data_IF_232080850391
#
_entry.id   IF_232080850391
#
_cell.length_a   1.000
_cell.length_b   1.000
_cell.length_c   1.000
_cell.angle_alpha   90.00
_cell.angle_beta   90.00
_cell.angle_gamma   90.00
#
_symmetry.space_group_name_H-M   'P 1'
#
loop_
_entity.id
_entity.type
_entity.pdbx_description
1 polymer ?
#
# COMPACT_ATOMS: atom_id res chain seq x y z
N UNK A 1 1.39 9.58 -0.60
CA UNK A 1 -0.09 8.54 -1.69
C UNK A 1 -0.57 10.01 -1.44
N UNK A 2 -0.75 11.21 -1.31
CA UNK A 2 -1.76 11.88 -1.15
C UNK A 2 -1.50 13.10 -2.54
N UNK A 3 -0.58 13.08 -2.79
CA UNK A 3 0.47 13.60 -4.12
C UNK A 3 -0.46 13.10 -5.23
N UNK A 4 -0.12 11.56 -5.30
CA UNK A 4 -0.79 10.99 -6.46
C UNK A 4 -2.43 10.69 -6.41
N UNK A 5 -2.63 10.73 -5.47
CA UNK A 5 -4.29 10.92 -4.99
C UNK A 5 -4.98 12.29 -5.59
N UNK A 6 -4.00 13.36 -5.70
CA UNK A 6 -4.40 14.68 -6.48
C UNK A 6 -4.17 14.78 -8.21
N UNK A 7 -3.16 13.79 -9.01
CA UNK A 7 -2.86 13.56 -9.92
C UNK A 7 -3.53 13.03 -10.85
N UNK A 8 -4.43 11.65 -9.90
CA UNK A 8 -5.63 11.03 -9.92
C UNK A 8 -6.65 11.78 -9.97
N UNK A 9 -6.93 12.47 -9.12
CA UNK A 9 -7.68 13.65 -9.14
C UNK A 9 -8.13 13.95 -10.26
N UNK A 10 -7.10 14.92 -10.80
CA UNK A 10 -6.89 15.82 -12.14
C UNK A 10 -7.22 14.47 -13.14
N UNK A 11 -6.47 13.85 -13.35
CA UNK A 11 -6.84 12.95 -14.52
C UNK A 11 -8.49 12.21 -14.53
N UNK A 12 -9.29 12.21 -13.98
CA UNK A 12 -10.68 12.10 -13.64
C UNK A 12 -11.64 13.19 -13.92
N UNK A 13 -11.11 14.33 -13.65
CA UNK A 13 -11.38 15.61 -13.90
C UNK A 13 -11.81 15.86 -15.32
N UNK A 14 -10.30 15.87 -16.09
CA UNK A 14 -9.90 15.72 -17.33
C UNK A 14 -10.85 14.84 -18.27
N UNK A 15 -11.29 13.23 -17.48
CA UNK A 15 -11.85 12.57 -18.52
C UNK A 15 -13.15 13.09 -18.16
N UNK A 16 -13.96 14.26 -17.64
CA UNK A 16 -15.31 14.30 -17.20
C UNK A 16 -15.96 13.71 -15.85
N UNK A 17 -15.26 12.97 -15.03
CA UNK A 17 -15.44 12.39 -13.51
C UNK A 17 -15.67 13.44 -12.30
N UNK A 18 -16.44 12.67 -11.48
CA UNK A 18 -16.43 13.51 -10.18
C UNK A 18 -15.67 12.49 -9.31
N UNK A 19 -14.53 12.53 -9.05
CA UNK A 19 -13.41 11.85 -7.72
C UNK A 19 -13.69 12.48 -6.63
N UNK A 20 -13.93 11.30 -5.92
CA UNK A 20 -13.77 11.25 -4.41
C UNK A 20 -12.98 10.66 -3.59
N UNK A 21 -11.90 11.27 -2.99
CA UNK A 21 -11.28 10.49 -2.16
C UNK A 21 -11.72 10.23 -0.83
N UNK A 22 -11.70 8.11 -1.02
CA UNK A 22 -12.22 7.77 0.51
C UNK A 22 -10.98 6.86 1.18
N UNK A 23 -10.55 7.53 2.16
CA UNK A 23 -9.70 6.22 2.77
C UNK A 23 -10.12 5.17 3.41
N UNK A 24 -9.32 4.42 3.94
CA UNK A 24 -9.69 2.96 4.25
C UNK A 24 -8.48 2.89 5.36
N UNK A 25 -8.26 1.22 5.97
CA UNK A 25 -6.63 1.24 7.03
C UNK A 25 -5.78 1.24 6.14
N UNK A 26 -4.88 1.59 6.56
CA UNK A 26 -3.30 1.61 5.85
C UNK A 26 -2.59 0.55 7.00
N UNK A 27 -2.11 -0.58 5.87
CA UNK A 27 -1.34 -1.62 6.88
C UNK A 27 -0.11 -1.61 6.53
N UNK A 28 0.91 -1.22 7.42
CA UNK A 28 2.06 -0.38 7.87
C UNK A 28 3.18 -2.01 8.59
N UNK A 29 3.70 -2.78 7.28
CA UNK A 29 4.59 -3.92 7.60
C UNK A 29 5.34 -3.93 8.93
N UNK A 30 6.17 -2.93 8.87
CA UNK A 30 7.11 -2.42 9.78
C UNK A 30 6.59 -2.51 11.02
N UNK A 31 4.96 -1.24 11.60
CA UNK A 31 4.65 -1.28 12.51
C UNK A 31 4.02 -1.91 12.83
N UNK A 32 2.50 -2.76 12.43
CA UNK A 32 1.58 -3.74 12.61
C UNK A 32 2.28 -4.46 13.86
N UNK A 33 1.47 -5.23 14.74
CA UNK A 33 1.59 -5.96 15.63
C UNK A 33 0.16 -6.77 15.42
N UNK A 34 0.26 -8.59 15.82
CA UNK A 34 1.89 -9.01 15.70
C UNK A 34 2.28 -9.51 13.92
N UNK A 35 1.15 -9.38 13.26
CA UNK A 35 1.68 -9.23 11.83
C UNK A 35 0.60 -8.02 10.91
N UNK A 36 0.52 -7.46 10.02
CA UNK A 36 -0.39 -7.31 8.87
C UNK A 36 -1.04 -7.88 8.37
N UNK A 37 -0.46 -9.67 8.30
CA UNK A 37 -1.11 -10.63 7.61
C UNK A 37 -2.78 -10.61 8.45
N UNK A 38 -2.74 -10.67 9.91
CA UNK A 38 -3.96 -10.74 10.68
C UNK A 38 -4.95 -9.90 10.11
N UNK A 39 -4.93 -8.37 9.96
CA UNK A 39 -5.32 -7.49 8.78
C UNK A 39 -5.45 -7.22 7.67
N UNK A 40 -4.62 -8.38 7.12
CA UNK A 40 -4.93 -8.00 5.52
C UNK A 40 -7.08 -8.34 5.21
N UNK A 41 -7.32 -9.25 5.62
CA UNK A 41 -8.83 -9.51 5.32
C UNK A 41 -10.02 -9.25 6.22
N UNK A 42 -9.34 -7.82 6.98
CA UNK A 42 -10.08 -6.57 7.79
C UNK A 42 -10.17 -5.47 6.84
N UNK A 43 -8.64 -5.10 6.40
CA UNK A 43 -9.07 -4.18 4.97
C UNK A 43 -9.77 -4.70 3.77
N UNK A 44 -9.84 -6.13 3.47
CA UNK A 44 -10.69 -6.43 2.29
C UNK A 44 -11.95 -6.25 2.69
N UNK A 45 -12.54 -6.50 3.74
CA UNK A 45 -13.98 -6.12 4.40
C UNK A 45 -14.32 -5.20 4.21
N UNK A 46 -13.32 -3.76 5.05
CA UNK A 46 -13.66 -2.58 4.88
C UNK A 46 -13.17 -2.36 3.75
N UNK A 47 -13.13 -2.42 2.48
CA UNK A 47 -12.61 -1.93 1.12
C UNK A 47 -13.82 -2.29 0.74
N UNK A 48 -14.47 -3.62 0.89
CA UNK A 48 -15.57 -4.41 0.36
C UNK A 48 -16.89 -3.31 0.50
N UNK A 49 -16.89 -3.43 1.75
CA UNK A 49 -17.89 -2.36 2.90
C UNK A 49 -18.40 -0.75 2.21
N UNK A 50 -16.92 -0.43 2.13
CA UNK A 50 -16.57 0.97 1.75
C UNK A 50 -17.54 1.59 0.58
N UNK A 51 -16.85 0.56 -0.50
CA UNK A 51 -17.41 0.81 -1.79
C UNK A 51 -18.73 0.51 -1.82
N UNK A 52 -19.56 -0.49 -1.12
CA UNK A 52 -20.78 -0.92 -1.78
C UNK A 52 -21.77 0.04 -0.86
N UNK A 53 -20.82 0.47 0.35
CA UNK A 53 -22.14 1.60 0.71
C UNK A 53 -22.29 2.96 0.30
N UNK A 54 -20.97 3.31 -0.69
CA UNK A 54 -21.34 4.73 -1.33
C UNK A 54 -21.83 4.41 -2.34
N UNK A 55 -22.16 5.76 -3.71
CA UNK A 55 -22.44 5.98 -4.81
C UNK A 55 -20.89 5.87 -5.81
N UNK A 56 -20.28 4.73 -5.57
CA UNK A 56 -19.15 4.65 -6.23
C UNK A 56 -19.47 3.80 -7.24
N UNK A 57 -19.16 4.47 -8.48
CA UNK A 57 -19.36 3.98 -10.23
C UNK A 57 -18.02 3.00 -10.27
N UNK A 58 -17.01 3.25 -9.71
CA UNK A 58 -15.54 2.83 -10.49
C UNK A 58 -14.73 3.40 -9.11
N UNK A 59 -13.35 2.96 -8.92
CA UNK A 59 -12.55 2.84 -8.20
C UNK A 59 -10.94 2.91 -8.41
N UNK A 60 -10.16 3.65 -8.11
CA UNK A 60 -8.67 3.77 -8.30
C UNK A 60 -8.53 3.00 -7.08
N UNK A 61 -7.71 1.79 -6.67
CA UNK A 61 -7.23 1.31 -5.70
C UNK A 61 -5.83 1.56 -5.38
N UNK A 62 -5.48 2.79 -4.69
CA UNK A 62 -4.16 2.91 -3.70
C UNK A 62 -3.17 2.16 -3.23
N UNK A 63 -2.56 1.20 -3.69
CA UNK A 63 -1.69 0.62 -2.31
C UNK A 63 -0.27 0.53 -3.27
N UNK A 64 0.34 -0.24 -1.51
CA UNK A 64 1.86 -0.40 -1.79
C UNK A 64 2.56 -0.89 -1.08
N UNK A 65 2.48 -0.82 0.66
CA UNK A 65 2.82 -2.06 1.49
C UNK A 65 2.50 -3.32 1.16
N UNK A 66 3.21 -4.17 1.52
CA UNK A 66 2.90 -5.69 1.31
C UNK A 66 1.39 -6.44 1.32
N UNK A 67 0.80 -5.92 2.62
CA UNK A 67 -0.98 -6.28 2.34
C UNK A 67 -1.76 -5.56 1.76
N UNK A 68 -1.63 -4.10 1.70
CA UNK A 68 -2.84 -3.63 0.71
C UNK A 68 -3.19 -3.93 -0.38
N UNK A 69 -1.72 -4.23 -1.14
CA UNK A 69 -2.50 -4.49 -2.51
C UNK A 69 -3.10 -5.66 -3.16
N UNK A 70 -3.05 -6.92 -2.15
CA UNK A 70 -4.28 -7.93 -1.80
C UNK A 70 -5.11 -7.59 -1.42
N UNK A 71 -5.00 -6.83 -0.23
CA UNK A 71 -6.32 -6.62 0.27
C UNK A 71 -7.44 -5.87 -0.36
N UNK A 72 -6.94 -4.21 -1.07
CA UNK A 72 -7.90 -4.07 -1.65
C UNK A 72 -8.79 -4.58 -2.80
N UNK A 73 -7.28 -5.25 -3.62
CA UNK A 73 -8.08 -6.18 -4.95
C UNK A 73 -9.35 -7.28 -4.11
N UNK A 74 -9.12 -8.04 -3.21
CA UNK A 74 -9.95 -8.92 -2.31
C UNK A 74 -11.43 -7.75 -2.40
N UNK A 75 -11.63 -6.98 -1.63
CA UNK A 75 -12.42 -5.86 -1.78
C UNK A 75 -12.82 -5.52 -2.61
N UNK A 76 -12.55 -4.83 -3.67
CA UNK A 76 -12.87 -4.70 -4.97
C UNK A 76 -13.79 -5.51 -5.60
N UNK A 77 -12.81 -6.74 -6.33
CA UNK A 77 -13.34 -7.98 -6.76
C UNK A 77 -14.53 -8.36 -5.72
N UNK A 78 -14.79 -8.16 -4.99
CA UNK A 78 -16.22 -8.63 -3.74
C UNK A 78 -17.23 -7.85 -4.45
N UNK A 79 -16.88 -6.67 -4.19
CA UNK A 79 -17.49 -5.75 -4.85
C UNK A 79 -18.00 -5.57 -5.99
N UNK A 80 -17.44 -6.25 -7.00
CA UNK A 80 -17.75 -6.15 -8.29
C UNK A 80 -18.12 -4.93 -9.15
N UNK A 81 -17.63 -3.92 -8.99
CA UNK A 81 -17.99 -2.70 -9.75
C UNK A 81 -16.15 -2.37 -10.61
N UNK A 82 -16.37 -1.57 -11.58
CA UNK A 82 -14.72 -0.79 -12.23
C UNK A 82 -13.83 -0.37 -11.88
N UNK A 83 -12.46 -1.35 -11.31
CA UNK A 83 -11.82 -1.47 -10.39
C UNK A 83 -10.35 -1.11 -11.14
N UNK A 84 -9.32 -0.52 -10.94
CA UNK A 84 -8.23 -0.41 -11.36
C UNK A 84 -6.98 0.10 -10.57
N UNK A 85 -5.80 -0.47 -10.05
CA UNK A 85 -4.99 -0.40 -9.09
C UNK A 85 -3.52 0.32 -9.47
N UNK A 86 -3.11 1.40 -8.56
CA UNK A 86 -2.25 2.23 -8.82
C UNK A 86 -1.28 1.53 -8.08
N UNK A 87 0.13 1.33 -8.00
CA UNK A 87 1.21 0.73 -6.70
C UNK A 87 1.46 2.27 -7.12
N UNK A 88 2.28 2.41 -5.55
CA UNK A 88 3.01 3.41 -5.11
C UNK A 88 4.54 3.64 -5.98
N UNK A 89 4.74 2.51 -5.67
CA UNK A 89 6.24 2.37 -6.35
C UNK A 89 7.17 1.63 -5.00
N UNK A 90 8.44 1.52 -5.54
CA UNK A 90 9.65 1.53 -4.58
C UNK A 90 10.49 2.47 -4.04
N UNK A 91 11.30 2.31 -3.36
CA UNK A 91 12.09 3.37 -2.68
C UNK A 91 13.00 3.10 -3.38
N UNK A 92 13.87 4.47 -3.44
CA UNK A 92 15.10 4.39 -4.16
C UNK A 92 16.17 3.89 -3.54
N UNK A 93 16.90 3.46 -4.51
CA UNK A 93 18.26 2.75 -3.67
C UNK A 93 19.13 3.41 -2.56
N UNK A 94 19.13 2.61 -1.79
CA UNK A 94 19.85 3.56 -0.18
C UNK A 94 21.46 3.23 -0.98
N UNK A 95 22.38 3.80 -0.26
CA UNK A 95 23.32 3.49 0.05
C UNK A 95 24.09 4.28 0.96
N UNK A 96 25.10 3.07 1.39
CA UNK A 96 26.26 3.80 2.50
C UNK A 96 27.71 3.84 2.43
N UNK A 97 27.98 5.11 1.87
CA UNK A 97 29.86 4.76 1.09
C UNK A 97 29.62 4.62 -0.27
N UNK A 98 30.24 3.05 -0.43
CA UNK A 98 30.51 2.94 -1.58
C UNK A 98 29.26 1.70 -1.63
N UNK A 99 28.71 1.12 -0.66
CA UNK A 99 27.71 -0.16 -0.95
C UNK A 99 26.56 0.33 -1.14
N UNK A 100 26.15 -0.55 -1.81
CA UNK A 100 24.20 -0.65 -1.97
C UNK A 100 23.25 -0.68 -0.87
N UNK A 101 22.28 -0.95 -0.42
CA UNK A 101 21.64 -1.28 0.75
C UNK A 101 20.36 -1.71 0.39
N UNK A 102 19.73 -2.69 0.98
CA UNK A 102 18.56 -3.62 0.32
C UNK A 102 17.73 -3.23 1.18
N UNK A 103 16.74 -2.87 1.03
CA UNK A 103 15.12 -2.69 2.60
C UNK A 103 15.07 -4.26 3.03
N UNK A 104 14.86 -4.32 4.02
CA UNK A 104 14.93 -5.39 4.68
C UNK A 104 16.19 -6.37 4.70
N UNK A 105 16.86 -7.16 3.40
CA UNK A 105 17.57 -7.93 3.48
C UNK A 105 19.07 -7.50 4.12
N UNK A 106 19.64 -6.40 3.88
CA UNK A 106 20.85 -5.74 4.42
C UNK A 106 20.30 -5.51 6.18
N UNK A 107 18.81 -5.11 6.38
CA UNK A 107 18.76 -5.17 7.87
C UNK A 107 18.75 -6.54 8.76
N UNK A 108 18.50 -7.86 8.00
CA UNK A 108 19.01 -9.23 8.72
C UNK A 108 20.07 -9.28 8.68
N UNK A 109 20.94 -8.57 7.47
CA UNK A 109 22.67 -9.24 7.52
C UNK A 109 23.25 -8.50 8.71
N UNK A 110 23.00 -7.46 8.97
CA UNK A 110 23.64 -6.09 9.93
C UNK A 110 23.40 -6.70 10.88
N UNK A 111 22.11 -6.80 11.49
CA UNK A 111 21.26 -7.76 12.51
C UNK A 111 22.47 -8.86 13.22
N UNK A 112 22.35 -9.67 12.09
CA UNK A 112 23.35 -11.02 12.03
C UNK A 112 24.81 -10.50 12.41
N UNK A 113 25.23 -9.32 11.67
CA UNK A 113 26.94 -8.84 12.23
C UNK A 113 26.55 -8.45 13.50
N UNK A 114 26.11 -7.76 14.04
CA UNK A 114 25.99 -7.16 15.13
C UNK A 114 25.50 -8.24 16.42
N UNK A 115 25.03 -9.32 16.12
CA UNK A 115 24.81 -10.71 16.84
C UNK A 115 26.25 -11.47 17.03
N UNK A 116 27.06 -11.58 15.97
CA UNK A 116 28.34 -12.17 15.78
C UNK A 116 29.35 -10.90 16.37
N UNK A 117 29.01 -9.69 17.14
CA UNK A 117 30.17 -8.44 17.70
C UNK A 117 31.07 -7.76 16.73
N UNK A 118 30.83 -7.92 15.32
CA UNK A 118 31.38 -7.54 14.58
C UNK A 118 31.02 -5.95 13.90
N UNK A 119 29.70 -5.63 14.76
CA UNK A 119 28.84 -4.19 14.67
C UNK A 119 28.86 -3.96 15.97
N UNK A 120 29.12 -2.34 16.54
CA UNK A 120 28.32 -1.99 17.66
C UNK A 120 27.01 -1.74 18.11
#
# INVERSE_FOLDING_TARGET
MRERAEEVKRGVWQAGGFPVEVPVMSLGEMLMKPTTMLYRNLLSMETEETIRCHPLDGVVLMGGCDKTTPALLMGAISANIPAIFLPCGPMLIARWGKETLGSGSDAWKYWAERCAGNLD
#
